data_IF_371593129055
#
_entry.id   IF_371593129055
#
_cell.length_a   1.000
_cell.length_b   1.000
_cell.length_c   1.000
_cell.angle_alpha   90.00
_cell.angle_beta   90.00
_cell.angle_gamma   90.00
#
_symmetry.space_group_name_H-M   'P 1'
#
loop_
_entity.id
_entity.type
_entity.pdbx_description
1 polymer ?
#
# COMPACT_ATOMS: atom_id res chain seq x y z
N UNK A 1 -38.51 -79.15 -26.93
CA UNK A 1 -37.79 -79.48 -25.69
C UNK A 1 -36.68 -78.66 -25.61
N UNK A 2 -36.09 -77.95 -25.03
CA UNK A 2 -34.33 -77.02 -24.75
C UNK A 2 -33.55 -77.26 -25.32
N UNK A 3 -32.79 -77.02 -25.91
CA UNK A 3 -31.54 -76.15 -26.04
C UNK A 3 -30.84 -74.57 -26.19
N UNK A 4 -31.94 -73.86 -25.84
CA UNK A 4 -31.74 -72.32 -25.23
C UNK A 4 -31.19 -72.27 -24.44
N UNK A 5 -30.55 -73.11 -23.08
CA UNK A 5 -29.98 -72.77 -21.91
C UNK A 5 -28.93 -72.81 -21.43
N UNK A 6 -27.79 -72.82 -22.74
CA UNK A 6 -25.87 -73.13 -22.73
C UNK A 6 -25.72 -71.63 -23.20
N UNK A 7 -26.03 -70.37 -24.03
CA UNK A 7 -25.99 -69.57 -24.83
C UNK A 7 -25.88 -68.09 -23.80
N UNK A 8 -26.85 -68.28 -22.76
CA UNK A 8 -27.29 -67.61 -21.64
C UNK A 8 -26.22 -66.63 -21.39
N UNK A 9 -25.22 -68.31 -20.60
CA UNK A 9 -24.79 -68.48 -19.69
C UNK A 9 -22.85 -67.73 -19.96
N UNK A 10 -22.79 -67.75 -20.98
CA UNK A 10 -21.56 -67.04 -21.09
C UNK A 10 -21.04 -65.66 -21.64
N UNK A 11 -22.43 -65.11 -21.69
CA UNK A 11 -22.43 -63.77 -21.86
C UNK A 11 -22.78 -63.25 -20.56
N UNK A 12 -23.40 -63.66 -19.68
CA UNK A 12 -23.64 -63.00 -18.14
C UNK A 12 -23.09 -63.60 -17.24
N UNK A 13 -21.59 -64.76 -17.57
CA UNK A 13 -21.02 -64.97 -16.13
C UNK A 13 -20.15 -63.79 -15.73
N UNK A 14 -19.67 -63.01 -16.77
CA UNK A 14 -18.54 -61.37 -16.26
C UNK A 14 -19.66 -60.10 -16.16
N UNK A 15 -20.61 -60.73 -15.99
CA UNK A 15 -21.60 -59.09 -15.50
C UNK A 15 -22.40 -59.68 -14.11
N UNK A 16 -22.73 -61.01 -13.76
CA UNK A 16 -23.49 -61.37 -12.38
C UNK A 16 -22.52 -61.59 -10.86
N UNK A 17 -21.44 -61.25 -11.03
CA UNK A 17 -21.12 -61.41 -9.87
C UNK A 17 -20.51 -60.33 -9.24
N UNK A 18 -19.98 -58.99 -9.99
CA UNK A 18 -19.46 -57.98 -8.83
C UNK A 18 -20.86 -57.69 -8.33
N UNK A 19 -20.88 -57.74 -7.12
CA UNK A 19 -22.05 -56.60 -6.05
C UNK A 19 -21.48 -55.30 -5.41
N UNK A 20 -21.19 -54.63 -6.83
CA UNK A 20 -20.45 -53.34 -6.78
C UNK A 20 -21.70 -52.89 -6.67
N UNK A 21 -22.57 -52.71 -5.52
CA UNK A 21 -23.08 -51.24 -5.33
C UNK A 21 -22.12 -50.68 -5.92
N UNK A 22 -22.98 -49.37 -6.01
CA UNK A 22 -22.12 -47.94 -6.68
C UNK A 22 -21.59 -47.65 -5.01
N UNK A 23 -22.49 -47.77 -4.19
CA UNK A 23 -22.04 -47.67 -2.08
C UNK A 23 -20.70 -47.65 -2.02
N UNK A 24 -19.95 -48.50 -2.79
CA UNK A 24 -18.61 -49.49 -2.26
C UNK A 24 -17.11 -48.52 -2.66
N UNK A 25 -17.67 -47.55 -4.01
CA UNK A 25 -16.78 -47.30 -4.61
C UNK A 25 -16.18 -45.91 -3.52
N UNK A 26 -14.97 -46.02 -2.73
CA UNK A 26 -14.64 -45.55 -2.05
C UNK A 26 -14.21 -44.33 -3.02
N UNK A 27 -14.27 -43.46 -3.70
CA UNK A 27 -13.77 -42.19 -4.44
C UNK A 27 -12.63 -41.26 -2.97
N UNK A 28 -11.48 -41.19 -2.66
CA UNK A 28 -10.94 -40.45 -2.34
C UNK A 28 -10.84 -39.43 -3.28
N UNK A 29 -11.63 -38.31 -3.30
CA UNK A 29 -11.74 -37.28 -3.53
C UNK A 29 -10.59 -36.08 -3.31
N UNK A 30 -9.66 -36.45 -2.25
CA UNK A 30 -8.47 -35.64 -2.07
C UNK A 30 -7.39 -35.68 -3.57
N UNK A 31 -7.59 -37.41 -4.17
CA UNK A 31 -7.01 -37.48 -5.36
C UNK A 31 -7.85 -37.53 -6.71
N UNK A 32 -9.25 -36.68 -6.84
CA UNK A 32 -9.76 -36.95 -7.46
C UNK A 32 -9.57 -35.54 -8.53
N UNK A 33 -8.94 -35.94 -9.91
CA UNK A 33 -9.16 -35.31 -11.10
C UNK A 33 -10.52 -35.31 -11.78
N UNK A 34 -11.04 -34.29 -11.93
CA UNK A 34 -12.14 -34.37 -12.87
C UNK A 34 -12.07 -34.55 -14.22
N UNK A 35 -10.80 -33.85 -14.79
CA UNK A 35 -10.10 -34.37 -16.24
C UNK A 35 -9.67 -35.73 -16.25
N UNK A 36 -9.21 -36.63 -15.16
CA UNK A 36 -8.34 -37.62 -15.74
C UNK A 36 -10.13 -38.91 -15.52
N UNK A 37 -11.06 -38.55 -14.89
CA UNK A 37 -12.15 -39.04 -14.93
C UNK A 37 -13.22 -38.92 -16.05
N UNK A 38 -12.85 -37.99 -16.85
CA UNK A 38 -13.28 -37.69 -18.16
C UNK A 38 -12.56 -38.24 -19.11
N UNK A 39 -11.42 -38.46 -19.09
CA UNK A 39 -10.36 -39.12 -20.48
C UNK A 39 -10.69 -40.81 -19.76
N UNK A 40 -11.34 -40.98 -19.22
CA UNK A 40 -10.83 -42.40 -18.16
C UNK A 40 -12.50 -43.10 -19.02
N UNK A 41 -13.94 -42.06 -18.65
CA UNK A 41 -15.07 -42.32 -19.32
C UNK A 41 -15.32 -42.24 -20.84
N UNK A 42 -14.15 -41.46 -21.76
CA UNK A 42 -14.16 -41.14 -23.08
C UNK A 42 -14.02 -42.53 -23.44
N UNK A 43 -12.79 -43.00 -23.12
CA UNK A 43 -12.30 -44.40 -23.37
C UNK A 43 -12.77 -45.21 -23.35
N UNK A 44 -13.78 -45.67 -21.82
CA UNK A 44 -14.61 -46.56 -22.06
C UNK A 44 -15.37 -46.45 -23.16
N UNK A 45 -16.09 -45.57 -23.23
CA UNK A 45 -17.71 -45.34 -23.95
C UNK A 45 -17.20 -45.39 -25.04
N UNK A 46 -15.88 -45.17 -25.66
CA UNK A 46 -15.32 -45.12 -27.30
C UNK A 46 -15.09 -46.58 -27.55
N UNK A 47 -14.20 -47.03 -26.42
CA UNK A 47 -14.39 -48.71 -26.66
C UNK A 47 -15.50 -49.50 -26.90
N UNK A 48 -16.87 -49.24 -25.82
CA UNK A 48 -17.54 -49.56 -25.69
C UNK A 48 -18.48 -49.97 -27.01
N UNK A 49 -18.67 -48.62 -27.86
CA UNK A 49 -19.39 -47.82 -29.45
C UNK A 49 -18.32 -48.84 -30.00
N UNK A 50 -17.23 -49.14 -30.25
CA UNK A 50 -16.83 -49.87 -31.11
C UNK A 50 -16.72 -51.42 -31.28
N UNK A 51 -16.97 -51.85 -29.89
CA UNK A 51 -17.32 -53.51 -29.62
C UNK A 51 -18.54 -53.50 -30.08
N UNK A 52 -19.67 -52.89 -30.06
CA UNK A 52 -20.70 -52.67 -30.38
C UNK A 52 -20.88 -52.74 -32.09
N UNK A 53 -19.82 -52.03 -32.20
CA UNK A 53 -20.29 -51.77 -34.00
C UNK A 53 -19.36 -53.04 -34.46
N UNK A 54 -18.26 -53.17 -33.80
CA UNK A 54 -17.70 -54.78 -34.41
C UNK A 54 -18.07 -56.06 -34.14
N UNK A 55 -19.13 -55.92 -33.48
CA UNK A 55 -20.14 -57.00 -32.71
C UNK A 55 -20.99 -57.80 -33.73
N UNK A 56 -21.18 -58.93 -34.13
CA UNK A 56 -22.33 -59.60 -34.36
C UNK A 56 -23.80 -59.43 -34.51
N UNK A 57 -23.79 -58.46 -33.40
CA UNK A 57 -25.25 -57.69 -33.10
C UNK A 57 -25.86 -56.86 -34.08
N UNK A 58 -25.12 -56.50 -35.31
CA UNK A 58 -25.80 -55.85 -36.29
C UNK A 58 -26.10 -56.87 -37.35
N UNK A 59 -25.71 -57.98 -36.82
CA UNK A 59 -26.48 -59.26 -38.80
C UNK A 59 -27.50 -59.93 -38.11
N UNK A 60 -27.88 -59.52 -36.65
CA UNK A 60 -29.07 -60.07 -36.16
C UNK A 60 -30.25 -59.34 -36.64
N UNK A 61 -31.15 -59.25 -37.75
CA UNK A 61 -31.61 -58.57 -38.72
C UNK A 61 -32.90 -59.09 -38.09
N UNK A 62 -33.26 -59.57 -36.97
CA UNK A 62 -34.44 -59.90 -35.96
C UNK A 62 -34.69 -59.54 -34.82
N UNK A 63 -34.59 -58.53 -34.35
CA UNK A 63 -35.02 -57.32 -33.55
C UNK A 63 -36.48 -56.70 -34.61
N UNK A 64 -37.15 -57.49 -34.56
CA UNK A 64 -38.90 -56.33 -34.82
C UNK A 64 -39.03 -55.28 -34.31
N UNK A 65 -39.06 -54.32 -34.05
CA UNK A 65 -39.54 -52.88 -33.98
C UNK A 65 -38.28 -52.03 -33.15
N UNK A 66 -37.22 -52.07 -33.34
CA UNK A 66 -36.03 -50.80 -32.81
C UNK A 66 -35.28 -50.97 -34.19
N UNK A 67 -35.29 -49.66 -34.10
CA UNK A 67 -33.80 -48.63 -35.10
C UNK A 67 -32.80 -49.06 -34.59
N UNK A 68 -32.19 -49.71 -34.06
CA UNK A 68 -31.11 -49.81 -33.09
C UNK A 68 -30.06 -49.10 -33.47
N UNK A 69 -29.70 -48.90 -34.90
CA UNK A 69 -28.41 -48.02 -35.45
C UNK A 69 -29.20 -46.84 -35.21
N UNK A 70 -30.45 -46.36 -35.53
CA UNK A 70 -30.75 -44.90 -35.33
C UNK A 70 -30.58 -44.31 -33.71
N UNK A 71 -30.68 -45.14 -33.04
CA UNK A 71 -30.97 -44.80 -31.65
C UNK A 71 -29.46 -44.58 -31.29
N UNK A 72 -28.53 -45.70 -31.51
CA UNK A 72 -26.86 -45.65 -31.55
C UNK A 72 -26.73 -44.47 -32.05
N UNK A 73 -26.74 -44.02 -33.34
CA UNK A 73 -26.14 -42.78 -33.53
C UNK A 73 -26.66 -41.43 -32.91
N UNK A 74 -28.51 -41.39 -32.60
CA UNK A 74 -28.72 -40.54 -31.32
C UNK A 74 -27.94 -40.48 -29.95
N UNK A 75 -27.80 -41.54 -29.78
CA UNK A 75 -26.75 -41.56 -28.36
C UNK A 75 -25.37 -41.11 -28.65
N UNK A 76 -24.90 -41.90 -29.84
CA UNK A 76 -23.57 -40.99 -29.89
C UNK A 76 -23.74 -39.45 -29.66
N UNK A 77 -24.53 -38.69 -30.66
CA UNK A 77 -24.24 -37.63 -30.65
C UNK A 77 -24.79 -36.67 -28.99
N UNK A 78 -25.94 -37.03 -28.25
CA UNK A 78 -26.03 -36.98 -27.21
C UNK A 78 -24.24 -36.72 -26.52
N UNK A 79 -23.76 -37.97 -26.23
CA UNK A 79 -22.89 -38.09 -25.52
C UNK A 79 -22.06 -37.00 -26.22
N UNK A 80 -21.81 -36.76 -27.51
CA UNK A 80 -21.13 -35.92 -28.22
C UNK A 80 -20.74 -34.36 -27.49
N UNK A 81 -22.17 -33.97 -27.52
CA UNK A 81 -22.43 -32.50 -26.94
C UNK A 81 -22.35 -32.83 -25.42
N UNK A 82 -22.82 -33.45 -24.44
CA UNK A 82 -22.47 -33.44 -23.14
C UNK A 82 -20.98 -33.57 -23.06
N UNK A 83 -19.96 -33.85 -23.53
CA UNK A 83 -18.45 -34.25 -23.48
C UNK A 83 -18.07 -32.42 -24.10
N UNK A 84 -18.78 -32.18 -24.98
CA UNK A 84 -18.09 -30.79 -25.41
C UNK A 84 -18.58 -29.48 -24.43
N UNK A 85 -19.66 -29.78 -23.37
CA UNK A 85 -20.24 -28.70 -22.72
C UNK A 85 -19.40 -29.14 -21.66
N UNK A 86 -18.90 -30.20 -21.22
CA UNK A 86 -18.00 -30.92 -19.79
C UNK A 86 -16.79 -30.18 -20.23
N UNK A 87 -16.21 -30.02 -21.04
CA UNK A 87 -14.83 -29.13 -21.46
C UNK A 87 -15.15 -28.05 -21.00
N UNK A 88 -15.91 -27.26 -21.80
CA UNK A 88 -16.30 -26.00 -21.51
C UNK A 88 -16.44 -25.74 -19.93
N UNK A 89 -17.18 -26.39 -19.19
CA UNK A 89 -17.62 -26.11 -17.76
C UNK A 89 -15.97 -26.26 -17.04
N UNK A 90 -15.34 -27.16 -17.95
CA UNK A 90 -14.01 -27.61 -16.93
C UNK A 90 -13.04 -26.75 -17.36
N UNK A 91 -13.12 -25.76 -18.21
CA UNK A 91 -12.04 -24.78 -18.67
C UNK A 91 -12.29 -23.23 -17.98
N UNK A 92 -13.86 -23.42 -17.62
CA UNK A 92 -14.26 -22.15 -16.60
C UNK A 92 -14.06 -22.33 -15.82
N UNK A 93 -13.74 -23.49 -14.74
CA UNK A 93 -13.45 -23.66 -13.80
C UNK A 93 -12.03 -23.82 -13.28
N UNK A 94 -11.36 -23.63 -14.18
CA UNK A 94 -9.52 -23.89 -14.41
C UNK A 94 -9.69 -22.34 -14.34
N UNK A 95 -10.10 -21.24 -15.37
CA UNK A 95 -9.86 -19.83 -15.21
C UNK A 95 -10.27 -19.09 -13.85
N UNK A 96 -11.47 -19.74 -13.57
CA UNK A 96 -11.86 -18.67 -12.15
C UNK A 96 -11.42 -19.88 -10.78
N UNK A 97 -10.42 -20.65 -10.65
CA UNK A 97 -9.40 -21.04 -10.40
C UNK A 97 -8.08 -19.71 -10.21
N UNK A 98 -7.31 -20.26 -11.11
CA UNK A 98 -6.44 -19.05 -11.44
C UNK A 98 -6.89 -17.52 -11.31
N UNK A 99 -7.67 -17.18 -11.46
CA UNK A 99 -8.37 -15.69 -11.11
C UNK A 99 -8.32 -15.77 -9.69
N UNK A 100 -8.92 -16.63 -8.76
CA UNK A 100 -8.92 -16.38 -7.77
C UNK A 100 -7.47 -16.60 -6.54
N UNK A 101 -6.43 -17.33 -7.57
CA UNK A 101 -5.20 -17.56 -6.98
C UNK A 101 -4.90 -16.15 -7.39
N UNK A 102 -4.27 -15.27 -8.27
CA UNK A 102 -4.15 -13.99 -8.62
C UNK A 102 -4.70 -12.91 -7.43
N UNK A 103 -6.18 -13.30 -7.25
CA UNK A 103 -6.86 -12.18 -5.77
C UNK A 103 -6.27 -12.63 -5.13
N UNK A 104 -5.77 -13.52 -4.41
CA UNK A 104 -5.08 -14.51 -2.85
C UNK A 104 -4.16 -13.55 -3.09
N UNK A 105 -3.07 -13.31 -4.15
CA UNK A 105 -1.79 -13.12 -3.98
C UNK A 105 -1.99 -11.23 -4.08
N UNK A 106 -2.59 -10.69 -5.19
CA UNK A 106 -3.16 -9.16 -4.77
C UNK A 106 -3.41 -8.94 -3.57
N UNK A 107 -4.34 -9.30 -2.44
CA UNK A 107 -5.12 -9.14 -1.15
C UNK A 107 -3.57 -9.44 -0.20
N UNK A 108 -3.01 -10.11 -0.42
CA UNK A 108 -1.68 -10.39 0.17
C UNK A 108 -0.69 -9.04 0.19
N UNK A 109 -0.45 -8.40 -0.96
CA UNK A 109 0.44 -7.28 -1.39
C UNK A 109 -0.30 -6.34 -0.41
N UNK A 110 -1.36 -6.20 -0.82
CA UNK A 110 -2.28 -4.42 -0.49
C UNK A 110 -2.41 -4.96 1.50
N UNK A 111 -1.98 -5.96 2.10
CA UNK A 111 -2.31 -6.37 3.53
C UNK A 111 -0.81 -5.46 3.77
N UNK A 112 0.31 -6.30 3.46
CA UNK A 112 1.47 -5.60 3.28
C UNK A 112 1.63 -4.59 3.33
N UNK A 113 1.63 -3.69 2.12
CA UNK A 113 1.25 -2.49 1.76
C UNK A 113 0.95 -1.34 3.20
N UNK A 114 -0.61 -1.95 3.30
CA UNK A 114 -1.09 -1.65 4.52
C UNK A 114 -0.80 -1.53 5.63
N UNK A 115 0.34 -2.58 5.84
CA UNK A 115 1.07 -2.54 7.04
C UNK A 115 2.52 -1.57 7.18
N UNK A 116 3.21 -1.77 6.54
CA UNK A 116 3.91 -0.62 5.99
C UNK A 116 3.49 0.98 5.99
N UNK A 117 2.56 1.31 5.41
CA UNK A 117 1.79 2.51 5.79
C UNK A 117 1.68 2.55 6.88
N UNK A 118 0.99 2.04 7.72
CA UNK A 118 0.47 2.08 9.35
C UNK A 118 1.98 2.38 10.16
N UNK A 119 2.82 1.97 9.94
CA UNK A 119 4.62 1.83 10.47
C UNK A 119 5.04 3.14 10.24
N UNK A 120 4.66 3.89 8.87
CA UNK A 120 4.99 5.31 8.59
C UNK A 120 4.19 6.29 9.21
N UNK A 121 3.16 5.87 9.57
CA UNK A 121 2.25 6.98 10.32
C UNK A 121 2.71 7.38 11.55
N UNK A 122 2.60 6.11 12.53
CA UNK A 122 3.36 5.79 13.87
C UNK A 122 4.51 6.77 13.72
N UNK A 123 5.90 6.53 12.91
CA UNK A 123 6.74 6.91 12.79
C UNK A 123 6.64 8.37 13.14
N UNK A 124 5.33 9.33 12.18
CA UNK A 124 5.47 10.63 11.66
C UNK A 124 4.98 11.24 13.27
N UNK A 125 4.04 10.57 13.57
CA UNK A 125 3.31 11.01 14.69
C UNK A 125 3.98 10.88 16.28
N UNK A 126 5.16 10.46 16.81
CA UNK A 126 6.06 10.21 17.09
C UNK A 126 7.18 11.32 16.97
N UNK A 127 7.56 11.62 15.81
CA UNK A 127 8.32 12.94 15.21
C UNK A 127 7.45 13.99 15.82
N UNK A 128 6.34 14.26 15.24
CA UNK A 128 5.73 15.37 15.48
C UNK A 128 5.36 15.73 17.25
N UNK A 129 5.30 14.41 17.61
CA UNK A 129 5.22 14.96 19.19
C UNK A 129 6.56 15.40 19.86
N UNK A 130 7.74 14.90 19.46
CA UNK A 130 9.31 15.39 19.54
C UNK A 130 9.37 16.94 19.69
N UNK A 131 8.86 16.95 18.12
CA UNK A 131 9.29 18.27 17.87
C UNK A 131 8.41 19.70 18.38
N UNK A 132 7.08 18.80 18.51
CA UNK A 132 6.30 19.93 19.25
C UNK A 132 6.75 20.30 21.11
N UNK A 133 7.41 19.14 21.69
CA UNK A 133 7.94 19.34 22.83
C UNK A 133 8.76 19.94 22.65
N UNK A 134 10.10 19.76 22.00
CA UNK A 134 11.10 20.61 21.91
C UNK A 134 10.72 22.40 21.96
N UNK A 135 10.01 22.20 20.53
CA UNK A 135 9.47 23.95 20.49
C UNK A 135 8.72 24.24 21.90
N UNK A 136 8.27 23.39 22.79
CA UNK A 136 7.65 23.96 24.06
C UNK A 136 8.38 24.37 24.86
N UNK A 137 9.60 23.83 24.48
CA UNK A 137 10.80 23.79 25.78
C UNK A 137 11.54 25.70 25.23
N UNK A 138 11.72 24.88 23.95
CA UNK A 138 12.45 26.24 23.71
C UNK A 138 11.20 27.32 23.55
N UNK A 139 10.52 27.35 23.47
CA UNK A 139 9.70 28.42 23.89
C UNK A 139 9.54 29.30 25.34
N UNK A 140 9.16 28.46 26.40
CA UNK A 140 9.62 28.23 27.72
C UNK A 140 10.80 29.33 27.72
N UNK A 141 12.22 28.64 27.26
CA UNK A 141 13.23 28.90 27.51
C UNK A 141 13.45 30.35 27.29
N UNK A 142 12.99 30.92 25.90
CA UNK A 142 13.14 32.00 25.44
C UNK A 142 12.22 32.81 26.19
N UNK A 143 10.93 32.66 26.73
CA UNK A 143 10.27 33.44 27.80
C UNK A 143 11.03 33.56 29.01
N UNK A 144 11.70 32.61 29.51
CA UNK A 144 12.01 33.33 30.58
C UNK A 144 13.72 34.04 30.68
N UNK A 145 14.40 33.70 29.47
CA UNK A 145 15.97 34.70 28.72
C UNK A 145 15.17 35.97 28.58
N UNK A 146 14.12 36.12 28.09
CA UNK A 146 12.96 37.24 27.62
C UNK A 146 13.03 37.90 29.05
N UNK A 147 12.56 37.52 30.12
CA UNK A 147 12.43 37.80 31.83
C UNK A 147 13.19 38.47 32.34
N UNK A 148 14.96 37.80 32.01
CA UNK A 148 15.68 38.07 32.26
C UNK A 148 16.15 39.61 31.70
N UNK A 149 16.38 39.52 30.28
CA UNK A 149 16.25 40.79 29.81
C UNK A 149 15.65 42.01 29.98
N UNK A 150 14.45 41.88 30.16
CA UNK A 150 13.70 42.92 31.20
C UNK A 150 14.88 43.30 32.14
N UNK A 151 15.37 42.69 32.90
CA UNK A 151 16.12 43.95 34.02
C UNK A 151 17.11 44.52 33.23
N UNK A 152 17.53 44.83 31.94
CA UNK A 152 18.72 45.94 31.38
C UNK A 152 16.79 47.10 30.50
N UNK A 153 18.19 48.18 31.24
CA UNK A 153 17.61 49.40 30.89
C UNK A 153 17.69 49.89 29.11
N UNK A 154 17.44 49.02 28.52
CA UNK A 154 17.28 48.96 27.24
C UNK A 154 16.37 47.69 26.41
N UNK A 155 15.76 48.13 25.39
CA UNK A 155 14.96 46.52 24.72
C UNK A 155 15.37 46.80 23.49
N UNK A 156 15.75 45.79 22.76
CA UNK A 156 15.96 45.24 20.98
C UNK A 156 14.74 44.77 20.45
N UNK A 157 14.50 45.37 19.46
CA UNK A 157 13.31 44.98 18.64
C UNK A 157 13.77 44.46 17.38
N UNK A 158 14.29 43.18 17.01
CA UNK A 158 14.69 43.04 15.57
C UNK A 158 13.74 43.15 14.31
N UNK A 159 13.52 43.47 13.51
CA UNK A 159 12.46 43.32 12.33
C UNK A 159 13.50 42.78 10.97
N UNK A 160 13.03 41.52 10.38
CA UNK A 160 13.45 40.93 9.43
C UNK A 160 13.77 41.95 8.40
N UNK A 161 14.92 41.95 7.35
CA UNK A 161 14.24 42.74 6.52
C UNK A 161 13.98 41.65 5.47
N UNK A 162 13.82 42.00 4.10
CA UNK A 162 14.01 41.12 2.52
C UNK A 162 14.86 40.67 2.23
N UNK A 163 16.06 41.00 2.28
CA UNK A 163 17.25 40.20 2.24
C UNK A 163 17.88 39.54 3.70
N UNK A 164 17.89 38.39 3.17
CA UNK A 164 18.21 37.07 4.24
C UNK A 164 19.69 37.17 5.08
N UNK A 165 20.48 37.98 4.51
CA UNK A 165 21.91 38.01 5.03
C UNK A 165 21.37 39.79 5.82
N UNK A 166 20.67 40.13 5.99
CA UNK A 166 20.54 41.74 6.84
C UNK A 166 19.12 41.28 8.05
N UNK A 167 19.54 42.28 9.16
CA UNK A 167 18.24 42.59 10.26
C UNK A 167 18.63 43.53 11.13
N UNK A 168 17.65 44.54 10.90
CA UNK A 168 17.54 45.78 11.53
C UNK A 168 17.27 45.87 13.24
N UNK A 169 17.89 45.82 14.13
CA UNK A 169 17.54 46.37 15.35
C UNK A 169 17.54 46.94 16.07
N UNK A 170 15.90 47.88 16.32
CA UNK A 170 15.67 49.16 16.75
C UNK A 170 16.03 48.68 18.13
N UNK A 171 16.46 49.73 19.13
CA UNK A 171 17.46 49.61 20.07
C UNK A 171 16.51 50.84 20.62
N UNK A 172 15.79 50.92 22.20
CA UNK A 172 15.00 51.74 22.79
C UNK A 172 15.49 51.31 24.46
N UNK A 173 16.45 53.07 24.57
CA UNK A 173 16.49 52.97 26.18
C UNK A 173 15.81 52.89 27.25
N UNK A 174 15.37 52.59 28.13
CA UNK A 174 13.89 52.62 28.88
C UNK A 174 14.28 53.93 29.92
N UNK A 175 15.46 54.55 30.30
CA UNK A 175 15.99 55.52 31.22
C UNK A 175 15.59 56.94 30.14
N UNK A 176 15.83 56.68 28.95
CA UNK A 176 15.69 57.51 27.87
C UNK A 176 14.34 57.89 26.90
N UNK A 177 13.35 57.95 27.48
CA UNK A 177 11.92 57.92 26.65
C UNK A 177 11.69 58.98 25.69
N UNK A 178 12.55 60.14 25.83
CA UNK A 178 12.06 60.92 24.70
C UNK A 178 13.47 61.34 23.29
N UNK A 179 14.07 59.62 23.67
CA UNK A 179 14.44 59.57 22.50
C UNK A 179 13.92 58.75 21.42
N UNK A 180 13.82 58.82 20.23
CA UNK A 180 13.51 57.81 18.79
C UNK A 180 14.46 56.40 19.26
N UNK A 181 14.01 55.32 19.08
CA UNK A 181 14.89 54.08 18.88
C UNK A 181 15.87 54.05 18.16
N UNK A 182 16.99 53.74 17.86
CA UNK A 182 18.18 53.90 18.02
C UNK A 182 18.27 52.68 16.83
N UNK A 183 17.99 53.11 15.48
CA UNK A 183 18.15 51.85 14.57
C UNK A 183 20.01 51.71 13.97
N UNK A 184 19.89 50.22 14.16
CA UNK A 184 21.23 49.53 13.68
C UNK A 184 20.93 48.32 12.82
N UNK A 185 21.29 48.74 11.91
CA UNK A 185 21.37 47.55 10.36
C UNK A 185 22.77 46.55 10.57
N UNK A 186 22.41 45.16 10.57
CA UNK A 186 23.11 44.45 10.68
C UNK A 186 23.53 42.88 9.66
N UNK A 187 24.94 42.53 9.14
CA UNK A 187 25.00 41.60 8.57
C UNK A 187 24.69 40.54 9.93
N UNK A 188 24.11 39.58 9.09
CA UNK A 188 23.59 38.27 10.27
C UNK A 188 24.59 37.76 9.96
N UNK A 189 25.28 37.09 9.05
CA UNK A 189 26.52 36.50 8.35
C UNK A 189 27.73 36.58 9.40
N UNK A 190 28.38 37.95 8.90
CA UNK A 190 29.14 38.60 10.15
C UNK A 190 29.40 38.82 11.08
N UNK A 191 28.11 39.50 11.49
CA UNK A 191 27.70 39.93 13.00
C UNK A 191 27.92 41.12 13.06
N UNK A 192 28.52 41.91 11.88
CA UNK A 192 28.92 43.44 11.08
C UNK A 192 27.68 44.69 11.60
N UNK A 193 28.13 45.61 11.72
CA UNK A 193 27.04 46.56 11.74
C UNK A 193 27.90 47.17 10.11
N UNK A 194 26.63 47.26 9.76
CA UNK A 194 26.69 47.90 8.33
C UNK A 194 26.10 49.49 8.32
N UNK A 195 24.90 49.95 9.03
CA UNK A 195 24.58 51.10 9.40
C UNK A 195 24.11 51.64 10.56
N UNK A 196 24.19 53.03 11.34
CA UNK A 196 23.60 52.76 12.58
C UNK A 196 22.77 54.31 12.38
N UNK A 197 21.52 54.56 12.44
CA UNK A 197 20.67 55.76 12.74
C UNK A 197 20.88 56.18 14.13
N UNK A 198 21.38 57.29 14.58
CA UNK A 198 21.55 57.37 16.09
C UNK A 198 20.88 58.47 16.41
N UNK A 199 20.61 59.30 15.36
CA UNK A 199 19.58 60.71 15.67
C UNK A 199 21.21 61.85 15.80
N UNK A 200 22.51 61.44 15.66
CA UNK A 200 23.45 62.44 15.68
C UNK A 200 24.17 61.80 16.87
N UNK A 201 23.78 61.31 18.14
CA UNK A 201 24.38 60.54 19.28
C UNK A 201 25.82 59.84 18.78
N UNK A 202 25.96 59.20 17.66
CA UNK A 202 27.20 58.42 17.45
C UNK A 202 27.54 59.23 16.20
N UNK A 203 28.82 59.76 16.06
CA UNK A 203 29.65 59.94 14.30
C UNK A 203 28.86 58.65 13.63
N UNK A 204 28.72 59.07 12.44
CA UNK A 204 28.44 57.71 11.28
C UNK A 204 29.06 57.36 10.49
N UNK A 205 30.66 57.85 10.91
CA UNK A 205 31.65 57.72 9.75
C UNK A 205 32.30 56.02 10.42
N UNK A 206 31.91 54.83 8.97
CA UNK A 206 32.08 53.66 8.90
C UNK A 206 32.32 52.82 10.43
N UNK A 207 30.96 51.83 10.42
CA UNK A 207 30.69 51.00 11.25
C UNK A 207 31.48 49.30 10.66
N UNK A 208 32.05 49.69 9.63
CA UNK A 208 32.41 48.27 8.65
C UNK A 208 33.53 47.43 9.57
N UNK A 209 34.26 47.93 10.69
CA UNK A 209 34.77 46.85 11.78
C UNK A 209 34.04 47.20 13.27
N UNK A 210 32.89 47.58 13.44
CA UNK A 210 32.06 47.40 14.80
C UNK A 210 31.50 46.08 14.45
N UNK A 211 31.47 45.38 15.12
CA UNK A 211 31.09 43.76 15.81
C UNK A 211 29.48 44.50 15.98
N UNK A 212 28.08 43.62 16.23
CA UNK A 212 27.29 43.63 16.66
C UNK A 212 27.67 42.58 18.19
N UNK A 213 27.63 43.33 19.24
CA UNK A 213 28.61 42.76 20.25
C UNK A 213 27.94 43.36 21.67
N UNK A 214 28.29 42.88 22.97
CA UNK A 214 27.73 43.55 24.07
C UNK A 214 28.49 44.42 24.71
N UNK A 215 29.51 44.43 23.91
CA UNK A 215 30.53 46.11 24.06
C UNK A 215 30.22 47.51 23.48
N UNK A 216 29.64 47.15 21.97
CA UNK A 216 29.01 47.87 21.45
C UNK A 216 27.49 48.77 22.02
N UNK A 217 26.74 47.72 22.59
CA UNK A 217 25.69 48.42 23.84
C UNK A 217 26.19 49.08 24.45
N UNK A 218 27.63 48.89 25.38
CA UNK A 218 27.71 49.28 26.52
C UNK A 218 27.97 50.64 26.20
N UNK A 219 28.91 50.71 25.59
CA UNK A 219 29.07 51.98 24.53
C UNK A 219 28.21 53.37 24.05
N UNK A 220 27.26 52.52 23.17
CA UNK A 220 25.82 52.93 22.86
C UNK A 220 25.08 53.37 23.76
N UNK A 221 25.17 52.42 25.12
CA UNK A 221 24.51 52.95 26.81
C UNK A 221 25.02 54.44 26.66
N UNK A 222 26.41 54.33 27.17
CA UNK A 222 26.43 55.75 28.18
C UNK A 222 26.71 56.69 26.97
N UNK A 223 26.95 56.55 25.47
CA UNK A 223 26.66 57.82 25.13
C UNK A 223 25.03 58.24 25.11
N UNK A 224 23.62 57.60 24.67
CA UNK A 224 22.97 58.11 25.49
C UNK A 224 22.75 58.36 27.11
N UNK A 225 23.16 57.79 27.98
CA UNK A 225 23.42 58.61 29.02
C UNK A 225 23.95 60.07 29.01
N UNK A 226 25.23 60.04 28.93
CA UNK A 226 25.71 61.83 28.60
C UNK A 226 24.95 62.16 27.58
N UNK A 227 24.39 62.17 26.80
CA UNK A 227 23.15 62.97 25.90
C UNK A 227 22.35 63.65 26.64
N UNK A 228 21.68 62.66 27.82
CA UNK A 228 20.34 62.66 28.70
C UNK A 228 20.71 64.04 29.98
N UNK A 229 22.30 63.79 30.42
CA UNK A 229 22.70 64.69 31.62
C UNK A 229 23.08 65.74 30.89
N UNK A 230 23.26 66.54 29.57
CA UNK A 230 23.84 67.46 29.62
C UNK A 230 22.71 68.82 28.83
#
# INVERSE_FOLDING_TARGET
MNNTSLYNTVLLENVENSDTSWSDIKCDWSTFSFKDELIARECYITETIQRVKESDLLSLKEFEGSNFEEDLEKFTRKYRDAKKENYDILKKCEEARRTREELIESCKKLESTGGELSDIKNSLESEISKITSDHKLHKAAYKTALQHYNNFDFNVAIVESSDDDIFVANVTFKFAKHIEPIKIVVNRNQRKIIEIDSHGLMDTQNFEDVNFDPLFFCNLRQKVLDSVNS
#
